data_IF_617448164495
#
_entry.id   IF_617448164495
#
_cell.length_a   1.000
_cell.length_b   1.000
_cell.length_c   1.000
_cell.angle_alpha   90.00
_cell.angle_beta   90.00
_cell.angle_gamma   90.00
#
_symmetry.space_group_name_H-M   'P 1'
#
loop_
_entity.id
_entity.type
_entity.pdbx_description
1 polymer ?
#
# COMPACT_ATOMS: atom_id res chain seq x y z
N UNK A 1 -53.05 -27.79 21.35
CA UNK A 1 -53.48 -26.45 21.25
C UNK A 1 -52.86 -25.85 22.33
N UNK A 2 -52.12 -24.92 22.52
CA UNK A 2 -52.15 -23.88 23.25
C UNK A 2 -53.04 -23.93 24.43
N UNK A 3 -51.73 -22.87 25.66
CA UNK A 3 -50.92 -21.92 25.75
C UNK A 3 -50.10 -22.01 27.19
N UNK A 4 -48.48 -21.96 27.37
CA UNK A 4 -48.09 -20.39 27.01
C UNK A 4 -48.03 -19.90 29.03
N UNK A 5 -47.26 -20.93 29.51
CA UNK A 5 -46.43 -20.01 31.32
C UNK A 5 -46.44 -18.79 30.73
N UNK A 6 -46.83 -18.03 31.76
CA UNK A 6 -45.93 -16.82 32.14
C UNK A 6 -46.10 -16.37 33.68
N UNK A 7 -44.62 -16.48 34.65
CA UNK A 7 -45.04 -15.90 35.81
C UNK A 7 -43.50 -15.06 35.91
N UNK A 8 -43.67 -13.84 35.81
CA UNK A 8 -42.87 -12.90 35.52
C UNK A 8 -43.58 -12.16 36.92
N UNK A 9 -42.90 -12.23 38.20
CA UNK A 9 -41.73 -11.88 38.96
C UNK A 9 -42.07 -10.43 39.52
N UNK A 10 -42.37 -9.62 40.11
CA UNK A 10 -42.08 -8.80 41.07
C UNK A 10 -40.60 -8.59 41.41
N UNK A 11 -39.81 -7.42 40.79
CA UNK A 11 -38.81 -6.84 41.86
C UNK A 11 -38.83 -5.51 41.92
N UNK A 12 -38.56 -4.19 42.78
CA UNK A 12 -38.58 -3.27 43.05
C UNK A 12 -36.87 -3.06 42.84
N UNK A 13 -35.96 -2.30 42.52
CA UNK A 13 -34.57 -1.60 43.41
C UNK A 13 -34.66 -0.38 42.35
N UNK A 14 -34.94 0.69 42.31
CA UNK A 14 -34.38 1.80 42.33
C UNK A 14 -33.14 2.02 43.23
N UNK A 15 -32.26 2.89 41.89
CA UNK A 15 -30.80 3.66 42.81
C UNK A 15 -30.34 4.63 42.41
N UNK A 16 -30.96 6.08 43.26
CA UNK A 16 -30.41 6.94 42.81
C UNK A 16 -29.11 7.49 43.36
N UNK A 17 -28.29 7.42 42.11
CA UNK A 17 -26.71 7.97 41.76
C UNK A 17 -26.03 7.96 40.95
N UNK A 18 -27.04 8.77 40.00
CA UNK A 18 -26.50 9.15 38.74
C UNK A 18 -24.99 10.49 38.88
N UNK A 19 -24.03 9.86 38.87
CA UNK A 19 -22.78 10.77 38.99
C UNK A 19 -22.34 11.65 37.78
N UNK A 20 -22.44 12.92 37.58
CA UNK A 20 -22.75 13.43 35.93
C UNK A 20 -21.31 13.54 35.42
N UNK A 21 -21.42 12.49 34.00
CA UNK A 21 -20.85 12.06 33.11
C UNK A 21 -20.09 13.60 33.04
N UNK A 22 -18.70 13.46 32.60
CA UNK A 22 -17.70 14.66 32.32
C UNK A 22 -18.54 15.13 31.13
N UNK A 23 -18.90 16.42 30.77
CA UNK A 23 -19.01 16.75 29.08
C UNK A 23 -17.41 16.98 28.50
N UNK A 24 -17.41 16.06 28.05
CA UNK A 24 -16.37 15.86 27.07
C UNK A 24 -16.13 17.06 26.22
N UNK A 25 -15.28 17.86 26.64
CA UNK A 25 -14.99 19.13 25.86
C UNK A 25 -14.66 18.87 24.08
N UNK A 26 -14.51 19.56 23.72
CA UNK A 26 -14.58 19.46 22.11
C UNK A 26 -12.32 18.63 22.16
N UNK A 27 -12.07 17.82 21.92
CA UNK A 27 -10.47 17.85 21.46
C UNK A 27 -9.92 19.33 21.01
N UNK A 28 -8.58 19.62 21.45
CA UNK A 28 -7.78 20.98 20.74
C UNK A 28 -7.51 20.63 18.87
N UNK A 29 -8.47 21.31 18.11
CA UNK A 29 -7.84 21.16 17.24
C UNK A 29 -6.02 21.05 16.86
N UNK A 30 -6.30 19.54 16.53
CA UNK A 30 -4.93 19.31 15.96
C UNK A 30 -4.40 20.27 14.46
N UNK A 31 -3.65 20.66 15.04
CA UNK A 31 -2.62 21.72 13.99
C UNK A 31 -2.51 20.40 12.91
N UNK A 32 -2.23 20.58 11.21
CA UNK A 32 -2.29 19.99 9.85
C UNK A 32 -0.75 20.06 10.31
N UNK A 33 -0.89 18.28 9.60
CA UNK A 33 0.24 18.06 10.16
C UNK A 33 1.97 18.39 9.27
N UNK A 34 2.87 18.53 9.67
CA UNK A 34 4.28 19.50 9.06
C UNK A 34 5.02 18.86 7.69
N UNK A 35 4.53 17.78 8.07
CA UNK A 35 4.93 16.71 6.70
C UNK A 35 3.53 15.50 5.95
N UNK A 36 3.15 16.16 4.97
CA UNK A 36 2.30 15.27 4.06
C UNK A 36 2.38 13.72 4.26
N UNK A 37 1.44 12.74 4.97
CA UNK A 37 1.44 11.46 5.43
C UNK A 37 0.04 11.07 5.07
N UNK A 38 0.02 10.15 4.54
CA UNK A 38 -1.49 8.97 4.21
C UNK A 38 -0.44 7.72 4.67
N UNK A 39 -1.87 7.33 5.51
CA UNK A 39 -1.40 5.82 5.70
C UNK A 39 -2.78 4.87 5.56
N UNK A 40 -2.90 3.72 4.91
CA UNK A 40 -3.93 2.74 5.01
C UNK A 40 -3.39 1.62 5.68
N UNK A 41 -4.77 0.60 5.99
CA UNK A 41 -4.12 -1.01 6.88
C UNK A 41 -5.56 -1.66 7.01
N UNK A 42 -5.10 -2.71 5.94
CA UNK A 42 -6.03 -3.91 5.30
C UNK A 42 -5.31 -5.18 5.79
N UNK A 43 -6.04 -5.90 6.01
CA UNK A 43 -5.92 -7.52 6.33
C UNK A 43 -6.06 -8.08 4.87
N UNK A 44 -4.70 -8.35 4.43
CA UNK A 44 -4.33 -9.32 2.75
C UNK A 44 -3.98 -10.36 3.16
N UNK A 45 -4.59 -11.27 2.56
CA UNK A 45 -4.41 -12.89 2.21
C UNK A 45 -4.37 -12.78 3.78
N UNK A 46 -5.31 -12.86 5.06
CA UNK A 46 -5.09 -12.70 6.24
C UNK A 46 -3.85 -12.21 7.19
N UNK A 47 -3.40 -11.27 6.38
CA UNK A 47 -2.00 -10.50 6.72
C UNK A 47 -2.54 -9.26 7.17
N UNK A 48 -2.42 -8.82 8.23
CA UNK A 48 -2.40 -7.32 8.76
C UNK A 48 -1.46 -6.48 8.06
N UNK A 49 -1.67 -5.52 6.71
CA UNK A 49 -0.89 -5.03 5.89
C UNK A 49 -0.89 -3.75 6.12
N UNK A 50 -0.14 -3.20 6.53
CA UNK A 50 0.00 -1.39 6.68
C UNK A 50 1.11 -0.72 5.75
N UNK A 51 0.58 0.15 5.18
CA UNK A 51 0.74 0.91 3.78
C UNK A 51 0.66 2.50 4.51
N UNK A 52 2.15 3.12 4.28
CA UNK A 52 2.36 4.80 5.03
C UNK A 52 3.14 5.09 3.75
N UNK A 53 2.56 6.69 3.33
CA UNK A 53 3.09 7.36 3.00
C UNK A 53 3.83 8.59 2.83
N UNK A 54 4.67 8.95 3.09
CA UNK A 54 4.94 10.33 3.18
C UNK A 54 5.74 11.45 2.05
N UNK A 55 5.61 12.70 2.45
CA UNK A 55 6.05 13.37 0.93
C UNK A 55 7.09 14.50 1.51
N UNK A 56 8.14 14.33 1.34
CA UNK A 56 9.29 15.05 1.56
C UNK A 56 9.39 16.24 0.35
N UNK A 57 10.34 16.89 0.56
CA UNK A 57 10.53 18.30 -0.75
C UNK A 57 11.47 17.63 -1.71
N UNK A 58 12.48 16.58 -1.18
CA UNK A 58 13.33 16.01 -2.08
C UNK A 58 12.96 14.35 -2.45
N UNK A 59 12.00 13.48 -1.99
CA UNK A 59 11.68 12.28 -2.20
C UNK A 59 10.61 11.96 -1.59
N UNK A 60 9.73 10.60 -2.04
CA UNK A 60 8.77 10.41 -1.26
C UNK A 60 9.50 8.70 -0.63
N UNK A 61 8.52 8.70 0.71
CA UNK A 61 9.19 7.90 1.70
C UNK A 61 7.76 6.86 1.14
N UNK A 62 7.85 5.85 0.90
CA UNK A 62 6.69 4.65 1.28
C UNK A 62 6.93 3.31 1.88
N UNK A 63 6.45 2.78 2.88
CA UNK A 63 6.72 1.81 3.41
C UNK A 63 5.01 0.84 3.74
N UNK A 64 5.63 -0.27 3.33
CA UNK A 64 5.13 -1.18 2.95
C UNK A 64 5.15 -2.37 3.80
N UNK A 65 4.60 -2.42 4.96
CA UNK A 65 4.95 -4.08 6.56
C UNK A 65 3.72 -4.85 6.51
N UNK A 66 4.11 -5.96 6.86
CA UNK A 66 3.22 -7.03 7.32
C UNK A 66 3.76 -7.56 8.84
N UNK A 67 4.31 -6.99 9.49
CA UNK A 67 5.19 -7.39 10.59
C UNK A 67 5.49 -6.58 11.52
N UNK A 68 4.84 -5.23 11.32
CA UNK A 68 5.38 -3.93 11.84
C UNK A 68 6.70 -3.28 11.83
N UNK A 69 7.72 -4.32 10.93
CA UNK A 69 9.22 -4.38 10.35
C UNK A 69 9.46 -3.67 9.12
N UNK A 70 10.44 -3.10 8.63
CA UNK A 70 10.50 -2.35 7.32
C UNK A 70 11.63 -3.29 6.57
N UNK A 71 11.98 -4.71 7.11
CA UNK A 71 12.37 -5.68 6.51
C UNK A 71 13.78 -5.29 5.56
N UNK A 72 13.41 -4.46 3.86
CA UNK A 72 14.17 -4.23 3.57
C UNK A 72 13.67 -2.58 2.60
N UNK A 73 14.61 -2.24 2.77
CA UNK A 73 14.84 -0.39 1.67
C UNK A 73 15.88 -0.69 0.87
N UNK A 74 14.87 0.05 -0.54
CA UNK A 74 15.25 0.23 -1.76
C UNK A 74 15.11 1.67 -2.12
N UNK A 75 15.48 2.44 -2.71
CA UNK A 75 15.44 3.82 -3.47
C UNK A 75 15.44 3.49 -4.90
N UNK A 76 14.38 3.79 -5.68
CA UNK A 76 13.25 4.13 -6.75
C UNK A 76 13.79 5.54 -7.63
N UNK A 77 15.06 5.25 -8.42
CA UNK A 77 15.70 6.75 -8.64
C UNK A 77 14.80 6.69 -10.05
N UNK A 78 14.16 7.96 -10.60
CA UNK A 78 13.44 8.39 -11.86
C UNK A 78 14.66 8.34 -12.96
N UNK A 79 13.77 7.92 -14.10
CA UNK A 79 14.55 7.69 -15.00
C UNK A 79 15.49 8.80 -15.60
N UNK A 80 16.89 8.98 -15.85
CA UNK A 80 16.86 10.41 -16.36
C UNK A 80 16.77 11.20 -17.50
N UNK A 81 16.31 12.53 -17.53
CA UNK A 81 15.40 13.51 -17.90
C UNK A 81 15.80 14.09 -18.94
N UNK A 82 16.81 13.36 -19.85
CA UNK A 82 17.01 12.99 -21.20
C UNK A 82 16.40 12.53 -21.61
N UNK A 83 15.71 11.61 -21.31
CA UNK A 83 14.55 10.61 -22.19
C UNK A 83 13.32 10.60 -22.12
N UNK A 84 13.16 11.76 -21.36
CA UNK A 84 11.55 12.45 -21.17
C UNK A 84 11.16 13.14 -22.64
N UNK A 85 12.44 13.50 -23.63
CA UNK A 85 11.86 14.84 -24.66
C UNK A 85 11.34 13.67 -25.50
N UNK A 86 10.99 12.41 -25.30
CA UNK A 86 10.07 11.86 -26.62
C UNK A 86 8.87 12.38 -26.53
N UNK A 87 8.61 12.87 -28.02
CA UNK A 87 6.82 13.18 -28.07
C UNK A 87 5.97 12.03 -27.41
N UNK A 88 4.97 12.57 -27.04
CA UNK A 88 4.37 11.43 -26.19
C UNK A 88 3.75 10.75 -27.70
N UNK A 89 3.72 9.38 -27.21
CA UNK A 89 3.50 8.38 -28.60
C UNK A 89 1.85 8.60 -28.26
N UNK A 90 1.09 8.44 -29.75
CA UNK A 90 -0.35 8.89 -29.66
C UNK A 90 -1.17 7.50 -28.94
N UNK A 91 -2.14 7.77 -28.08
CA UNK A 91 -2.75 6.49 -27.13
C UNK A 91 -3.22 5.85 -28.75
N UNK A 92 -3.31 4.57 -28.45
CA UNK A 92 -3.79 3.52 -29.03
C UNK A 92 -5.30 3.23 -29.18
N UNK A 93 -5.36 4.09 -30.20
CA UNK A 93 -7.52 4.18 -30.84
C UNK A 93 -7.75 2.69 -30.53
N UNK A 94 -8.02 2.36 -29.57
CA UNK A 94 -9.38 1.26 -29.62
C UNK A 94 -10.04 1.19 -28.31
N UNK A 95 -11.02 1.54 -28.23
CA UNK A 95 -12.53 1.61 -27.50
C UNK A 95 -12.96 0.08 -27.86
N UNK A 96 -13.33 -0.73 -26.79
CA UNK A 96 -14.44 -0.36 -26.17
C UNK A 96 -14.68 -0.47 -24.60
N UNK A 97 -15.34 0.39 -24.18
CA UNK A 97 -16.05 0.94 -23.13
C UNK A 97 -16.22 -0.67 -22.52
N UNK A 98 -15.30 -1.01 -21.75
CA UNK A 98 -15.79 -1.73 -20.48
C UNK A 98 -14.61 -1.32 -18.89
N UNK A 99 -15.04 -1.24 -17.78
CA UNK A 99 -14.25 -0.92 -17.22
C UNK A 99 -13.05 -2.36 -16.74
N UNK A 100 -11.57 -1.89 -16.54
CA UNK A 100 -10.90 -2.70 -16.67
C UNK A 100 -11.43 -3.65 -15.65
N UNK A 101 -12.03 -5.07 -15.87
CA UNK A 101 -12.28 -5.77 -14.93
C UNK A 101 -10.95 -6.13 -14.08
N UNK A 102 -9.80 -6.10 -14.38
CA UNK A 102 -8.63 -6.64 -13.41
C UNK A 102 -7.42 -5.35 -13.36
N UNK A 103 -7.65 -4.65 -11.80
CA UNK A 103 -7.15 -3.71 -11.25
C UNK A 103 -5.61 -3.22 -11.58
N UNK A 104 -4.79 -4.46 -11.99
CA UNK A 104 -3.47 -4.39 -12.37
C UNK A 104 -3.37 -3.84 -13.80
N UNK A 105 -4.16 -3.91 -14.15
CA UNK A 105 -4.51 -3.38 -16.07
C UNK A 105 -4.51 -1.64 -16.02
N UNK A 106 -4.96 -1.33 -15.23
CA UNK A 106 -4.77 0.08 -14.44
C UNK A 106 -3.40 0.71 -14.14
N UNK A 107 -2.65 -0.08 -13.46
CA UNK A 107 -0.99 0.24 -13.10
C UNK A 107 -0.32 1.07 -14.32
N UNK A 108 0.35 1.78 -13.66
CA UNK A 108 1.54 2.18 -14.58
C UNK A 108 2.21 1.20 -15.28
N UNK A 109 3.16 1.83 -16.33
CA UNK A 109 4.10 0.37 -16.76
C UNK A 109 4.97 1.47 -15.91
N UNK A 110 5.86 0.44 -15.53
CA UNK A 110 7.38 1.05 -14.84
C UNK A 110 8.39 0.72 -16.43
N UNK A 111 8.65 2.22 -15.80
CA UNK A 111 10.19 2.85 -16.69
C UNK A 111 11.76 1.79 -16.63
N UNK A 112 11.95 1.23 -18.02
CA UNK A 112 12.91 0.40 -17.72
C UNK A 112 14.30 1.01 -17.26
N UNK A 113 14.46 2.43 -17.47
CA UNK A 113 15.44 3.11 -17.42
C UNK A 113 15.86 4.09 -15.34
N UNK A 114 14.79 3.09 -14.66
CA UNK A 114 14.71 3.57 -13.69
C UNK A 114 15.71 2.86 -12.82
N UNK A 115 16.52 3.25 -11.60
CA UNK A 115 17.44 2.33 -10.95
C UNK A 115 17.17 2.37 -9.75
N UNK A 116 17.13 0.76 -9.32
CA UNK A 116 16.70 0.29 -8.12
C UNK A 116 18.02 0.11 -7.30
N UNK A 117 18.21 0.87 -6.19
CA UNK A 117 19.16 0.49 -5.52
C UNK A 117 18.99 0.17 -4.02
N UNK A 118 19.25 -1.02 -3.47
CA UNK A 118 19.14 -1.45 -2.09
C UNK A 118 19.81 -0.30 -1.14
N UNK A 119 19.56 -0.11 -0.32
CA UNK A 119 20.00 0.75 0.81
C UNK A 119 20.17 0.26 2.34
N UNK A 120 19.11 -0.90 2.34
CA UNK A 120 19.47 -1.91 3.94
C UNK A 120 18.62 -3.07 3.74
N UNK A 121 19.18 -3.87 4.32
CA UNK A 121 18.36 -5.62 4.48
C UNK A 121 18.76 -6.13 3.26
N UNK A 122 18.27 -7.24 3.37
CA UNK A 122 18.93 -8.11 2.79
C UNK A 122 17.18 -9.39 2.87
N UNK A 123 16.45 -9.23 1.54
CA UNK A 123 15.38 -10.45 1.80
C UNK A 123 15.97 -11.75 1.92
N UNK A 124 14.84 -12.74 2.28
CA UNK A 124 15.73 -14.03 3.25
C UNK A 124 15.57 -15.09 2.07
N UNK A 125 15.18 -14.47 0.97
CA UNK A 125 15.04 -15.63 -0.41
C UNK A 125 15.45 -14.78 -1.38
N UNK A 126 16.02 -15.88 -2.74
CA UNK A 126 16.19 -14.91 -3.98
C UNK A 126 14.71 -14.59 -4.40
N UNK A 127 13.41 -15.59 -4.23
CA UNK A 127 11.99 -15.29 -4.76
C UNK A 127 11.96 -14.16 -4.04
N UNK A 128 11.91 -13.80 -2.65
CA UNK A 128 11.64 -12.62 -2.20
C UNK A 128 12.46 -11.34 -2.76
N UNK A 129 13.84 -11.81 -3.03
CA UNK A 129 14.41 -10.46 -3.63
C UNK A 129 13.68 -9.83 -4.76
N UNK A 130 13.48 -11.05 -5.88
CA UNK A 130 12.87 -10.88 -7.21
C UNK A 130 11.70 -9.60 -6.63
N UNK A 131 10.90 -10.42 -6.01
CA UNK A 131 9.54 -9.75 -5.76
C UNK A 131 9.66 -8.56 -4.86
N UNK A 132 10.40 -8.14 -3.72
CA UNK A 132 11.09 -6.76 -3.56
C UNK A 132 11.54 -6.04 -4.70
N UNK A 133 12.29 -5.95 -5.85
CA UNK A 133 12.54 -4.88 -6.49
C UNK A 133 11.23 -5.08 -7.91
N UNK A 134 10.23 -5.93 -7.78
CA UNK A 134 9.27 -5.83 -8.80
C UNK A 134 7.89 -4.69 -7.90
N UNK A 135 7.77 -4.81 -6.51
CA UNK A 135 6.98 -4.14 -5.97
C UNK A 135 8.02 -2.64 -5.72
N UNK A 136 9.22 -2.36 -5.68
CA UNK A 136 9.98 -1.20 -5.99
C UNK A 136 9.61 -0.81 -7.07
N UNK A 137 9.84 -1.58 -8.59
CA UNK A 137 9.40 -0.60 -9.13
C UNK A 137 8.30 -0.13 -10.14
N UNK A 138 7.08 -1.02 -9.36
CA UNK A 138 5.91 -0.66 -9.59
C UNK A 138 5.48 0.29 -8.61
N UNK A 139 5.68 0.08 -7.47
CA UNK A 139 5.46 1.84 -6.99
C UNK A 139 6.15 2.94 -7.03
N UNK A 140 7.46 2.70 -7.27
CA UNK A 140 8.21 4.02 -8.11
C UNK A 140 7.26 4.52 -9.67
N UNK A 141 6.61 3.57 -10.39
CA UNK A 141 5.81 3.82 -11.52
C UNK A 141 4.50 4.69 -11.11
N UNK A 142 4.12 4.27 -9.69
CA UNK A 142 3.04 4.60 -9.26
C UNK A 142 3.28 6.14 -8.70
N UNK A 143 4.26 6.51 -7.84
CA UNK A 143 4.90 7.94 -7.88
C UNK A 143 5.16 8.95 -8.87
N UNK A 144 5.53 8.20 -9.96
CA UNK A 144 6.20 9.13 -10.57
C UNK A 144 5.20 9.64 -11.87
N UNK A 145 4.18 8.77 -11.71
CA UNK A 145 3.20 8.76 -13.04
C UNK A 145 2.55 9.85 -12.13
N UNK A 146 1.93 9.75 -10.09
CA UNK A 146 1.03 10.76 -9.66
C UNK A 146 1.67 11.97 -9.68
N UNK A 147 2.81 11.80 -9.60
CA UNK A 147 3.74 13.14 -8.73
C UNK A 147 4.88 13.85 -9.63
N UNK A 148 5.66 12.74 -10.55
CA UNK A 148 6.11 13.50 -11.60
C UNK A 148 5.40 14.30 -13.02
N UNK A 149 3.98 14.24 -12.95
CA UNK A 149 3.58 15.40 -13.85
C UNK A 149 3.18 16.82 -13.17
N UNK A 150 3.31 17.50 -12.12
CA UNK A 150 3.66 18.25 -11.75
C UNK A 150 4.17 19.20 -11.61
N UNK A 151 4.17 20.44 -12.61
CA UNK A 151 5.43 21.58 -12.63
C UNK A 151 6.88 20.95 -13.15
N UNK A 152 7.37 21.70 -14.12
CA UNK A 152 8.55 22.16 -15.03
C UNK A 152 9.43 22.57 -14.13
N UNK A 153 8.49 23.10 -13.59
CA UNK A 153 9.50 24.26 -12.44
C UNK A 153 10.03 23.76 -10.95
N UNK A 154 9.12 22.25 -10.87
CA UNK A 154 9.03 21.85 -9.32
C UNK A 154 10.68 20.81 -9.68
N UNK A 155 10.74 20.60 -10.33
CA UNK A 155 12.79 19.69 -10.68
C UNK A 155 12.10 18.23 -10.88
N UNK A 156 11.22 18.10 -11.90
CA UNK A 156 11.10 16.26 -12.28
C UNK A 156 10.75 15.24 -11.38
N UNK A 157 10.92 14.11 -11.40
CA UNK A 157 10.08 12.92 -10.36
C UNK A 157 11.19 12.77 -9.38
N UNK A 158 10.74 13.23 -8.50
CA UNK A 158 11.38 12.74 -6.96
C UNK A 158 12.13 11.29 -6.96
N UNK A 159 12.56 11.39 -6.60
CA UNK A 159 13.10 9.68 -6.03
C UNK A 159 11.79 8.46 -5.07
N UNK A 160 11.91 7.42 -4.82
CA UNK A 160 10.92 6.94 -4.22
C UNK A 160 11.78 6.73 -3.51
N UNK A 161 11.94 6.27 -1.81
CA UNK A 161 12.46 5.32 -0.88
C UNK A 161 11.71 4.42 -0.61
N UNK A 162 11.92 3.49 -0.72
CA UNK A 162 10.61 2.00 -0.27
C UNK A 162 10.98 1.65 0.66
N UNK A 163 10.56 1.46 1.75
CA UNK A 163 10.50 -0.12 3.08
C UNK A 163 9.56 -0.98 2.69
N UNK A 164 10.21 -2.19 2.65
CA UNK A 164 9.41 -3.36 2.25
C UNK A 164 9.46 -4.57 3.83
N UNK A 165 8.65 -4.98 3.97
CA UNK A 165 8.57 -5.86 5.02
C UNK A 165 7.33 -6.74 4.99
N UNK A 166 7.83 -8.19 4.20
CA UNK A 166 6.28 -8.95 3.55
C UNK A 166 6.54 -10.60 4.31
N UNK A 167 5.78 -10.89 4.58
CA UNK A 167 5.96 -12.20 5.27
C UNK A 167 5.78 -13.36 4.44
N UNK A 168 7.20 -14.27 4.64
CA UNK A 168 7.51 -14.94 3.60
C UNK A 168 6.37 -16.17 4.20
N UNK A 169 5.25 -16.46 2.64
CA UNK A 169 4.59 -17.66 2.94
C UNK A 169 5.57 -18.70 3.18
N UNK A 170 5.13 -19.77 4.22
CA UNK A 170 5.52 -21.30 3.57
C UNK A 170 4.99 -21.70 2.95
N UNK A 171 5.31 -22.16 1.67
CA UNK A 171 4.84 -23.34 1.16
C UNK A 171 4.79 -24.45 1.68
N UNK A 172 3.43 -24.83 2.32
CA UNK A 172 3.47 -26.05 2.95
C UNK A 172 3.38 -26.95 1.90
N UNK A 173 4.09 -27.88 1.12
CA UNK A 173 4.10 -28.85 0.64
C UNK A 173 5.69 -29.78 0.77
N UNK A 174 6.07 -30.66 1.28
CA UNK A 174 7.30 -31.61 1.28
C UNK A 174 6.91 -32.17 -0.08
N UNK A 175 8.33 -31.27 -0.74
CA UNK A 175 9.12 -32.10 -1.83
C UNK A 175 8.33 -31.39 -3.33
N UNK A 176 8.41 -30.40 -4.15
CA UNK A 176 8.42 -29.71 -5.04
C UNK A 176 9.82 -28.88 -5.57
N UNK A 177 10.45 -29.05 -6.33
CA UNK A 177 11.97 -29.10 -7.24
C UNK A 177 12.13 -27.37 -6.70
N UNK A 178 13.13 -26.86 -6.49
CA UNK A 178 13.92 -25.77 -6.49
C UNK A 178 14.07 -24.55 -7.38
N UNK A 179 13.07 -25.35 -8.57
CA UNK A 179 13.03 -24.23 -9.91
C UNK A 179 11.91 -23.34 -10.28
N UNK A 180 11.16 -23.60 -9.11
CA UNK A 180 9.43 -22.84 -9.57
C UNK A 180 9.66 -21.38 -9.24
N UNK A 181 9.92 -20.43 -10.01
CA UNK A 181 9.56 -19.00 -9.95
C UNK A 181 8.63 -18.81 -10.29
N UNK A 182 7.57 -19.18 -9.89
CA UNK A 182 6.42 -18.84 -10.42
C UNK A 182 5.60 -17.96 -9.40
N UNK A 183 5.19 -16.97 -9.18
CA UNK A 183 4.82 -15.97 -8.83
C UNK A 183 2.99 -16.87 -8.32
N UNK A 184 3.12 -17.33 -6.86
CA UNK A 184 1.56 -17.82 -6.45
C UNK A 184 0.87 -16.79 -6.40
N UNK A 185 -0.90 -17.26 -6.97
CA UNK A 185 -2.02 -16.70 -7.01
C UNK A 185 -1.83 -15.47 -5.69
N UNK A 186 -1.38 -16.08 -4.84
CA UNK A 186 -1.56 -15.22 -3.16
C UNK A 186 -0.58 -13.99 -3.28
N UNK A 187 0.54 -14.55 -4.14
CA UNK A 187 1.38 -13.37 -4.10
C UNK A 187 0.78 -12.14 -5.44
N UNK A 188 0.95 -12.84 -5.99
CA UNK A 188 -0.24 -11.89 -7.12
C UNK A 188 -1.49 -11.09 -6.45
N UNK A 189 -2.54 -11.19 -5.96
CA UNK A 189 -3.13 -10.97 -5.44
C UNK A 189 -2.83 -9.47 -4.38
N UNK A 190 -1.80 -10.66 -3.29
CA UNK A 190 -1.00 -9.16 -2.42
C UNK A 190 -0.52 -7.91 -2.80
N UNK A 191 -0.07 -8.16 -4.36
CA UNK A 191 0.95 -6.99 -5.37
C UNK A 191 -0.38 -6.32 -5.76
N UNK A 192 -1.43 -6.91 -5.78
CA UNK A 192 -2.51 -5.76 -6.62
C UNK A 192 -3.60 -4.71 -5.70
N UNK A 193 -3.89 -5.45 -4.08
CA UNK A 193 -3.81 -4.94 -3.18
C UNK A 193 -3.04 -3.70 -2.33
N UNK A 194 -1.90 -4.27 -2.47
CA UNK A 194 -0.57 -3.01 -1.95
C UNK A 194 -0.74 -1.85 -3.11
N UNK A 195 -0.96 -2.25 -3.99
CA UNK A 195 -0.57 -1.16 -5.21
C UNK A 195 -1.72 -0.25 -4.97
N UNK A 196 -2.92 -0.66 -4.81
CA UNK A 196 -3.91 -0.31 -4.73
C UNK A 196 -4.42 0.56 -3.46
N UNK A 197 -3.74 0.08 -2.31
CA UNK A 197 -3.62 0.92 -1.13
C UNK A 197 -2.49 2.45 -1.37
N UNK A 198 -1.64 1.93 -1.83
CA UNK A 198 -0.56 2.90 -2.46
C UNK A 198 -1.08 4.15 -3.14
N UNK A 199 -1.95 3.79 -4.21
CA UNK A 199 -2.95 4.68 -5.12
C UNK A 199 -3.47 5.25 -4.45
N UNK A 200 -4.09 4.86 -3.63
CA UNK A 200 -5.48 5.08 -2.30
C UNK A 200 -4.49 6.82 -1.31
N UNK A 201 -3.34 6.02 -1.10
CA UNK A 201 -2.63 7.04 -0.09
C UNK A 201 -1.62 8.63 -0.89
N UNK A 202 -1.88 8.47 -2.55
CA UNK A 202 -1.54 9.46 -3.07
C UNK A 202 -2.32 10.26 -3.68
N UNK A 203 -4.15 10.26 -3.50
CA UNK A 203 -5.15 10.73 -3.87
C UNK A 203 -5.51 9.98 -5.43
#
# INVERSE_FOLDING_TARGET
MSTLLDLANLDLASTPGATPKPSSAPAPSALPPVIPTAQRARSINGQQTDVLVQLFADRVVVVVTQMGRIGCMIQVSPPPSSLSMLPPMPPPTHLPSAPPQNPLAALPRPDPSSILTPLFGVPPSPHLSYLHDLYASQIGAIVFRKMGGGDVLSGGAKPVVLGIGLKQRASGAEGEDEDDVELTQAERETFAQVMEMVGECLG
#
